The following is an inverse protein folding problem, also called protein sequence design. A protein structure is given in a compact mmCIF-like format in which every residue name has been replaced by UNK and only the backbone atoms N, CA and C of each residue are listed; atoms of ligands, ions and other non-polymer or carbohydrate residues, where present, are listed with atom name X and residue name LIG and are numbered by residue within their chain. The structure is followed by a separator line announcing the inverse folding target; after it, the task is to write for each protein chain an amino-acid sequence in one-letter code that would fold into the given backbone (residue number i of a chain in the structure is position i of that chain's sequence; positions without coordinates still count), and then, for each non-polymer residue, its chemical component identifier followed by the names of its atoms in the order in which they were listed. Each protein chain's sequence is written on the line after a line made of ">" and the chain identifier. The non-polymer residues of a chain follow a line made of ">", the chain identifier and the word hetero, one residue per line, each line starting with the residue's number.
data_IF_124523304764
#
_entry.id   IF_124523304764
#
_cell.length_a   1.000
_cell.length_b   1.000
_cell.length_c   1.000
_cell.angle_alpha   90.00
_cell.angle_beta   90.00
_cell.angle_gamma   90.00
#
_symmetry.space_group_name_H-M   'P 1'
#
loop_
_entity.id
_entity.type
_entity.pdbx_description
1 polymer ?
#
# COMPACT_ATOMS: atom_id res chain seq x y z
N UNK A 1 -28.05 19.03 -23.72
CA UNK A 1 -26.74 17.65 -23.38
C UNK A 1 -27.74 16.68 -22.62
N UNK A 2 -28.18 15.73 -22.85
CA UNK A 2 -29.28 14.38 -22.60
C UNK A 2 -28.43 14.34 -21.17
N UNK A 3 -29.47 13.67 -20.02
CA UNK A 3 -28.86 13.45 -18.98
C UNK A 3 -28.27 11.96 -19.38
N UNK A 4 -28.41 11.13 -20.46
CA UNK A 4 -28.04 10.08 -20.54
C UNK A 4 -26.70 10.05 -21.41
N UNK A 5 -26.36 11.47 -21.74
CA UNK A 5 -24.80 11.88 -22.46
C UNK A 5 -23.80 11.76 -20.96
N UNK A 6 -24.70 12.39 -20.21
CA UNK A 6 -23.65 13.14 -19.01
C UNK A 6 -22.91 11.51 -18.13
N UNK A 7 -24.46 10.31 -17.86
CA UNK A 7 -23.91 9.27 -17.66
C UNK A 7 -23.43 8.22 -18.29
N UNK A 8 -23.48 8.44 -19.72
CA UNK A 8 -22.05 7.56 -20.43
C UNK A 8 -20.50 8.10 -20.69
N UNK A 9 -20.15 9.51 -20.27
CA UNK A 9 -19.11 9.75 -19.82
C UNK A 9 -18.43 9.17 -18.55
N UNK A 10 -19.06 9.72 -17.83
CA UNK A 10 -18.65 9.45 -16.73
C UNK A 10 -18.56 7.63 -16.08
N UNK A 11 -19.36 7.00 -16.53
CA UNK A 11 -18.85 5.56 -16.70
C UNK A 11 -17.95 5.34 -17.54
N UNK A 12 -17.46 5.86 -18.95
CA UNK A 12 -16.64 5.52 -20.02
C UNK A 12 -15.43 6.60 -18.92
N UNK A 13 -14.91 7.48 -18.24
CA UNK A 13 -14.11 8.13 -17.68
C UNK A 13 -13.29 7.22 -16.51
N UNK A 14 -14.80 6.40 -15.66
CA UNK A 14 -14.24 5.79 -14.62
C UNK A 14 -13.36 4.02 -14.54
N UNK A 15 -14.01 3.80 -16.41
CA UNK A 15 -13.04 2.46 -17.02
C UNK A 15 -11.93 3.03 -17.28
N UNK A 16 -11.74 3.45 -17.71
CA UNK A 16 -10.68 4.68 -18.29
C UNK A 16 -9.87 4.49 -17.36
N UNK A 17 -9.59 5.12 -16.01
CA UNK A 17 -8.98 5.11 -15.03
C UNK A 17 -8.78 3.98 -14.74
N UNK A 18 -9.61 3.07 -14.25
CA UNK A 18 -9.10 1.53 -13.71
C UNK A 18 -8.38 0.41 -14.83
N UNK A 19 -8.03 1.02 -16.58
CA UNK A 19 -7.11 0.56 -16.99
C UNK A 19 -6.48 0.72 -16.85
N UNK A 20 -6.04 2.01 -16.44
CA UNK A 20 -4.85 3.22 -16.59
C UNK A 20 -4.00 2.52 -15.17
N UNK A 21 -4.71 2.42 -14.07
CA UNK A 21 -4.14 2.11 -13.12
C UNK A 21 -3.40 0.59 -12.91
N UNK A 22 -4.29 -0.31 -13.33
CA UNK A 22 -3.53 -1.74 -13.74
C UNK A 22 -2.93 -1.73 -14.93
N UNK A 23 -2.35 -0.76 -15.67
CA UNK A 23 -1.73 -0.82 -16.23
C UNK A 23 -0.03 -0.29 -16.47
N UNK A 24 0.09 0.60 -15.09
CA UNK A 24 1.32 1.35 -14.64
C UNK A 24 1.69 -0.07 -13.72
N UNK A 25 1.09 -0.80 -12.58
CA UNK A 25 1.46 -1.43 -11.81
C UNK A 25 1.70 -2.36 -12.57
N UNK A 26 1.01 -3.28 -13.86
CA UNK A 26 1.81 -4.55 -15.07
C UNK A 26 3.18 -3.62 -15.29
N UNK A 27 3.28 -2.46 -15.67
CA UNK A 27 4.24 -2.41 -16.31
C UNK A 27 5.78 -2.06 -14.93
N UNK A 28 4.93 -1.84 -13.39
CA UNK A 28 6.19 -1.64 -12.80
C UNK A 28 6.68 -2.62 -12.29
N UNK A 29 6.03 -4.13 -12.37
CA UNK A 29 6.41 -5.45 -12.11
C UNK A 29 6.95 -5.89 -13.50
N UNK A 30 7.06 -5.58 -14.70
CA UNK A 30 7.88 -5.81 -15.49
C UNK A 30 9.00 -5.28 -15.50
N UNK A 31 9.15 -4.38 -15.44
CA UNK A 31 10.08 -3.42 -15.40
C UNK A 31 11.74 -3.73 -14.07
N UNK A 32 10.56 -4.69 -13.10
CA UNK A 32 11.82 -4.59 -11.81
C UNK A 32 12.36 -6.58 -12.13
N UNK A 33 11.59 -6.95 -13.15
CA UNK A 33 12.00 -8.08 -13.93
C UNK A 33 12.93 -8.04 -14.71
N UNK A 34 13.33 -6.94 -15.52
CA UNK A 34 14.28 -6.57 -16.43
C UNK A 34 15.55 -6.52 -16.06
N UNK A 35 15.80 -6.63 -14.55
CA UNK A 35 17.26 -6.20 -14.09
C UNK A 35 18.27 -7.51 -13.70
N UNK A 36 17.95 -8.08 -14.77
CA UNK A 36 19.40 -9.41 -14.51
C UNK A 36 20.78 -8.56 -14.66
N UNK A 37 21.58 -8.32 -14.16
CA UNK A 37 22.94 -7.94 -14.45
C UNK A 37 23.87 -8.60 -15.89
N UNK A 38 23.78 -7.17 -17.04
CA UNK A 38 24.73 -7.74 -18.12
C UNK A 38 25.49 -8.72 -17.35
N UNK A 39 25.91 -9.89 -18.20
CA UNK A 39 27.04 -10.41 -18.70
C UNK A 39 28.48 -9.42 -19.33
N UNK A 40 28.99 -8.45 -18.59
CA UNK A 40 29.95 -8.15 -19.34
C UNK A 40 31.54 -8.80 -20.05
N UNK A 41 30.59 -8.80 -21.07
CA UNK A 41 31.98 -9.09 -22.27
C UNK A 41 31.93 -8.31 -23.32
N UNK A 42 32.22 -6.90 -23.25
CA UNK A 42 32.32 -6.30 -24.29
C UNK A 42 34.13 -5.64 -24.63
N UNK A 43 34.70 -5.87 -25.73
CA UNK A 43 36.00 -5.88 -25.83
C UNK A 43 36.33 -3.90 -25.61
N UNK A 44 38.19 -3.85 -25.27
CA UNK A 44 38.44 -2.34 -25.07
C UNK A 44 38.56 -1.33 -26.29
N UNK A 45 37.83 -0.23 -25.92
CA UNK A 45 37.85 1.07 -26.76
C UNK A 45 38.36 2.16 -26.18
N UNK A 46 39.49 2.55 -26.98
CA UNK A 46 39.89 3.45 -26.79
C UNK A 46 39.89 4.65 -25.84
N UNK A 47 41.24 4.80 -24.96
CA UNK A 47 42.18 5.82 -24.03
C UNK A 47 41.54 7.33 -24.77
N UNK A 48 40.23 7.67 -23.87
CA UNK A 48 40.49 9.43 -23.36
C UNK A 48 40.75 9.40 -22.57
N UNK A 49 41.73 10.31 -22.71
CA UNK A 49 42.68 11.24 -21.28
C UNK A 49 41.72 11.08 -20.17
N UNK A 50 42.26 11.13 -18.97
CA UNK A 50 41.40 11.18 -17.96
C UNK A 50 40.77 12.88 -17.33
N UNK A 51 40.30 13.26 -17.48
CA UNK A 51 39.67 14.82 -16.77
C UNK A 51 40.21 13.96 -15.43
N UNK A 52 41.08 14.51 -14.62
CA UNK A 52 41.41 13.75 -13.43
C UNK A 52 40.36 15.04 -12.07
N UNK A 53 39.25 14.40 -11.83
CA UNK A 53 38.16 15.59 -11.34
C UNK A 53 38.51 15.55 -9.71
N UNK A 54 39.00 16.56 -9.56
CA UNK A 54 39.49 16.65 -8.39
C UNK A 54 38.68 16.60 -7.09
N UNK A 55 37.27 16.19 -6.58
CA UNK A 55 36.12 15.20 -5.84
C UNK A 55 36.83 14.44 -5.81
N UNK A 56 36.82 14.40 -4.17
CA UNK A 56 37.09 12.78 -3.25
C UNK A 56 35.96 12.20 -3.80
N UNK A 57 36.37 10.98 -4.75
CA UNK A 57 35.16 9.92 -5.10
C UNK A 57 34.58 8.97 -4.04
N UNK A 58 33.54 9.62 -3.62
CA UNK A 58 32.32 9.36 -3.03
C UNK A 58 32.95 7.82 -2.88
N UNK A 59 32.79 6.84 -1.92
CA UNK A 59 33.21 5.33 -2.12
C UNK A 59 31.34 4.58 -2.01
N UNK A 60 31.35 3.64 -2.78
CA UNK A 60 30.04 3.35 -3.68
C UNK A 60 29.31 2.87 -2.70
N UNK A 61 30.03 2.52 -1.45
CA UNK A 61 29.18 2.06 -0.40
C UNK A 61 28.68 3.34 0.63
N UNK A 62 29.10 4.08 0.57
CA UNK A 62 28.75 5.43 1.77
C UNK A 62 27.59 6.35 0.96
N UNK A 63 27.52 6.23 -0.49
CA UNK A 63 26.20 6.38 -1.30
C UNK A 63 25.16 5.25 -1.12
N UNK A 64 25.50 4.10 -0.97
CA UNK A 64 24.54 3.11 -0.72
C UNK A 64 23.74 3.36 0.28
N UNK A 65 24.63 3.26 1.84
CA UNK A 65 24.50 3.83 3.20
C UNK A 65 23.24 4.93 3.33
N UNK A 66 23.82 6.16 2.37
CA UNK A 66 23.06 7.25 2.34
C UNK A 66 21.76 7.01 1.95
N UNK A 67 21.44 6.19 1.23
CA UNK A 67 20.24 6.09 0.18
C UNK A 67 19.52 5.21 1.23
N UNK A 68 19.98 4.19 1.46
CA UNK A 68 19.75 3.33 2.52
C UNK A 68 18.96 3.92 3.79
N UNK A 69 19.67 4.65 4.17
CA UNK A 69 19.79 5.63 5.45
C UNK A 69 18.29 6.70 5.29
N UNK A 70 18.61 7.39 4.30
CA UNK A 70 17.24 8.17 4.14
C UNK A 70 15.98 7.88 3.47
N UNK A 71 15.87 6.44 3.20
CA UNK A 71 15.03 6.17 2.62
C UNK A 71 13.83 5.84 3.91
N UNK A 72 13.77 5.40 4.34
CA UNK A 72 13.17 5.39 5.83
C UNK A 72 12.37 6.89 5.85
N UNK A 73 12.93 7.75 6.33
CA UNK A 73 12.16 9.14 6.73
C UNK A 73 11.43 9.44 5.39
N UNK A 74 11.61 9.44 4.48
CA UNK A 74 11.33 10.23 3.06
C UNK A 74 10.26 9.44 3.46
N UNK A 75 9.99 8.37 3.03
CA UNK A 75 9.10 7.18 2.95
C UNK A 75 7.88 7.24 3.93
N UNK A 76 8.01 7.44 5.39
CA UNK A 76 7.17 7.38 5.97
C UNK A 76 6.73 8.86 6.44
N UNK A 77 7.37 10.08 5.95
CA UNK A 77 7.15 11.58 5.79
C UNK A 77 6.05 11.60 4.40
N UNK A 78 6.37 10.82 3.69
CA UNK A 78 5.12 10.79 2.21
C UNK A 78 3.88 10.25 2.30
N UNK A 79 4.18 8.98 3.09
CA UNK A 79 3.01 8.03 3.67
C UNK A 79 2.26 9.17 4.61
N UNK A 80 2.67 9.99 5.56
CA UNK A 80 2.03 10.28 6.46
C UNK A 80 0.97 11.57 6.07
N UNK A 81 1.95 12.17 5.17
CA UNK A 81 1.09 13.82 4.42
C UNK A 81 -0.09 13.35 3.86
N UNK A 82 0.41 11.66 2.80
CA UNK A 82 -1.41 10.78 1.78
C UNK A 82 -2.16 11.09 3.41
N UNK A 83 -1.46 10.68 4.41
CA UNK A 83 -2.84 9.94 5.44
C UNK A 83 -3.58 10.85 6.26
N UNK A 84 -2.86 11.87 6.05
CA UNK A 84 -3.39 13.26 7.11
C UNK A 84 -4.25 14.16 6.05
N UNK A 85 -3.82 13.78 4.70
CA UNK A 85 -4.57 15.25 3.75
C UNK A 85 -5.93 13.52 3.18
N UNK A 86 -5.78 12.46 3.48
CA UNK A 86 -6.97 11.61 3.68
C UNK A 86 -8.15 11.42 4.33
N UNK A 87 -7.55 11.41 5.83
CA UNK A 87 -7.88 11.52 7.03
C UNK A 87 -9.07 12.88 6.99
N UNK A 88 -8.38 14.11 6.87
CA UNK A 88 -8.96 15.33 6.41
C UNK A 88 -9.94 15.01 5.66
N UNK A 89 -10.03 14.45 4.68
CA UNK A 89 -11.24 14.66 3.47
C UNK A 89 -12.33 13.65 4.29
N UNK A 90 -11.99 12.76 4.93
CA UNK A 90 -12.89 11.23 4.80
C UNK A 90 -14.01 11.96 6.28
N UNK A 91 -13.15 13.27 7.09
CA UNK A 91 -13.64 14.05 8.23
C UNK A 91 -14.57 14.98 7.45
N UNK A 92 -14.34 15.62 6.61
CA UNK A 92 -15.21 16.50 5.96
C UNK A 92 -16.64 15.91 5.05
N UNK A 93 -16.08 15.09 4.24
CA UNK A 93 -17.40 13.87 3.79
C UNK A 93 -18.03 13.37 4.68
N UNK A 94 -17.26 12.85 5.90
CA UNK A 94 -18.66 12.69 6.84
C UNK A 94 -19.61 14.01 7.31
N UNK A 95 -18.99 15.66 8.14
CA UNK A 95 -19.59 16.23 8.24
C UNK A 95 -20.17 17.39 7.62
N UNK A 96 -20.21 16.90 6.61
CA UNK A 96 -20.44 17.97 5.62
C UNK A 96 -22.18 17.40 4.61
N UNK A 97 -23.17 18.21 4.44
CA UNK A 97 -24.05 17.78 3.74
C UNK A 97 -25.30 16.89 4.87
N UNK A 98 -25.82 16.11 4.30
CA UNK A 98 -27.10 15.17 5.53
C UNK A 98 -26.19 14.37 5.83
N UNK A 99 -27.17 14.22 7.56
CA UNK A 99 -26.71 13.44 7.97
C UNK A 99 -26.80 11.83 7.58
N UNK A 100 -25.19 11.29 8.02
CA UNK A 100 -25.13 10.03 7.72
C UNK A 100 -26.37 8.61 7.59
N UNK A 101 -26.49 7.90 7.35
CA UNK A 101 -27.05 6.59 7.41
C UNK A 101 -26.42 5.86 8.40
N UNK A 102 -26.37 4.79 8.79
CA UNK A 102 -25.89 3.65 9.73
C UNK A 102 -24.92 2.61 8.78
N UNK A 103 -25.59 2.51 7.34
CA UNK A 103 -24.73 2.14 6.95
C UNK A 103 -23.27 2.97 6.22
N UNK A 104 -23.67 4.09 6.07
CA UNK A 104 -22.41 5.24 5.55
C UNK A 104 -22.06 5.51 7.08
N UNK A 105 -22.27 5.12 7.66
CA UNK A 105 -21.11 5.53 9.48
C UNK A 105 -20.26 4.50 9.46
N UNK A 106 -20.88 3.21 9.32
CA UNK A 106 -20.02 2.06 9.31
C UNK A 106 -18.81 1.68 8.36
N UNK A 107 -19.17 2.29 7.07
CA UNK A 107 -18.57 2.70 5.69
C UNK A 107 -17.15 3.94 5.67
N UNK A 108 -17.75 4.85 6.58
CA UNK A 108 -16.70 5.99 7.03
C UNK A 108 -15.58 4.88 8.15
N UNK A 109 -15.93 4.39 9.03
CA UNK A 109 -15.37 3.65 10.49
C UNK A 109 -14.45 2.14 9.51
N UNK A 110 -15.12 1.86 8.04
CA UNK A 110 -13.86 1.14 7.46
C UNK A 110 -13.17 1.67 6.63
N UNK A 111 -13.08 2.96 5.84
CA UNK A 111 -12.37 3.68 5.60
C UNK A 111 -11.62 4.31 5.93
N UNK A 112 -11.54 4.86 7.64
CA UNK A 112 -10.71 5.02 8.42
C UNK A 112 -9.45 3.58 9.18
N UNK A 113 -10.18 2.74 8.85
CA UNK A 113 -9.17 1.43 9.25
C UNK A 113 -9.04 1.17 8.28
N UNK A 114 -9.14 1.29 6.91
CA UNK A 114 -8.12 1.28 5.57
C UNK A 114 -6.91 2.34 5.75
N UNK A 115 -7.06 3.74 6.13
CA UNK A 115 -6.14 4.67 5.95
C UNK A 115 -5.18 4.09 6.93
N UNK A 116 -5.42 4.30 8.46
CA UNK A 116 -4.59 3.50 9.62
C UNK A 116 -4.24 2.47 9.27
N UNK A 117 -4.70 1.21 8.53
CA UNK A 117 -4.04 0.27 7.98
C UNK A 117 -2.71 0.06 7.10
N UNK A 118 -3.10 0.74 6.19
CA UNK A 118 -2.23 1.58 5.36
C UNK A 118 -0.66 2.28 5.98
N UNK A 119 -1.12 2.89 6.94
CA UNK A 119 0.04 3.75 7.94
C UNK A 119 0.68 2.75 8.34
N UNK A 120 -0.14 2.04 9.16
CA UNK A 120 0.70 0.84 10.19
C UNK A 120 1.56 0.37 9.20
N UNK A 121 0.99 -0.80 8.31
CA UNK A 121 2.24 -1.58 7.83
C UNK A 121 3.05 -0.61 6.92
N UNK A 122 3.07 0.53 6.51
CA UNK A 122 4.20 1.20 5.60
C UNK A 122 5.27 1.78 6.86
N UNK A 123 4.61 1.48 8.18
CA UNK A 123 5.18 2.21 9.36
C UNK A 123 6.15 0.76 10.06
N UNK A 124 5.65 -0.58 9.73
CA UNK A 124 6.51 -1.85 10.11
C UNK A 124 7.18 -1.75 8.86
N UNK A 125 6.91 -1.85 7.65
CA UNK A 125 7.80 -2.20 6.69
C UNK A 125 9.50 -1.43 6.85
N UNK A 126 8.90 0.04 6.71
CA UNK A 126 9.98 0.70 6.10
C UNK A 126 10.88 1.02 8.01
N UNK A 127 10.49 0.81 9.13
CA UNK A 127 11.53 0.48 10.00
C UNK A 127 12.03 -0.72 10.28
N UNK A 128 11.57 -1.79 10.26
CA UNK A 128 12.15 -3.23 10.14
C UNK A 128 13.30 -3.49 8.98
N UNK A 129 13.07 -2.70 7.82
CA UNK A 129 13.54 -3.12 6.68
C UNK A 129 14.02 -2.46 5.71
N UNK A 130 15.47 -2.22 5.15
CA UNK A 130 16.26 -0.96 4.27
C UNK A 130 16.64 -1.60 3.01
N UNK A 131 16.17 -0.68 2.11
CA UNK A 131 16.71 -0.91 0.55
C UNK A 131 16.68 0.17 -0.16
N UNK A 132 17.18 -0.46 -1.68
CA UNK A 132 17.48 0.67 -2.50
C UNK A 132 15.88 1.11 -2.88
N UNK A 133 15.85 2.39 -3.04
CA UNK A 133 13.97 2.54 -3.82
C UNK A 133 13.84 2.26 -4.85
N UNK A 134 12.70 1.86 -5.44
CA UNK A 134 12.50 1.43 -7.02
C UNK A 134 11.52 2.89 -7.23
N UNK A 135 10.74 2.44 -8.44
CA UNK A 135 10.09 3.71 -9.04
C UNK A 135 8.70 2.47 -8.11
N UNK A 136 8.55 1.64 -8.28
CA UNK A 136 7.38 0.62 -7.27
C UNK A 136 6.90 1.10 -6.12
N UNK A 137 8.30 1.45 -5.06
CA UNK A 137 8.09 2.00 -4.01
C UNK A 137 7.83 3.34 -3.99
N UNK A 138 8.00 4.36 -4.88
CA UNK A 138 7.63 5.65 -4.97
C UNK A 138 5.99 5.55 -5.32
N UNK A 139 5.44 4.95 -6.34
CA UNK A 139 4.39 4.63 -7.03
C UNK A 139 3.58 4.09 -6.11
N UNK A 140 3.65 3.11 -5.34
CA UNK A 140 2.73 2.46 -4.69
C UNK A 140 1.79 3.61 -3.38
N UNK A 141 2.74 4.25 -2.85
CA UNK A 141 1.90 5.36 -1.77
C UNK A 141 1.00 6.32 -2.19
N UNK A 142 1.39 6.38 -3.62
CA UNK A 142 -0.19 7.42 -4.17
C UNK A 142 -1.06 6.61 -4.76
N UNK A 143 -1.05 5.54 -5.43
CA UNK A 143 -1.67 4.54 -5.86
C UNK A 143 -2.54 4.11 -4.72
N UNK A 144 -2.04 3.99 -3.34
CA UNK A 144 -2.62 3.73 -2.34
C UNK A 144 -3.49 4.86 -2.07
N UNK A 145 -3.35 6.24 -1.83
CA UNK A 145 -3.94 7.30 -1.73
C UNK A 145 -4.68 7.94 -2.54
N UNK A 146 -4.81 7.88 -3.53
CA UNK A 146 -6.15 7.80 -4.48
C UNK A 146 -7.16 7.03 -4.26
N UNK A 147 -6.43 5.20 -4.14
CA UNK A 147 -7.62 4.30 -3.84
C UNK A 147 -8.31 4.80 -2.05
N UNK A 148 -7.96 5.56 -1.19
CA UNK A 148 -8.69 5.76 -0.44
C UNK A 148 -9.27 6.97 -0.44
N UNK A 149 -9.23 8.10 -1.57
CA UNK A 149 -9.95 8.86 -1.65
C UNK A 149 -11.47 8.36 -2.64
N UNK A 150 -10.85 7.06 -3.59
CA UNK A 150 -11.98 6.90 -4.28
C UNK A 150 -12.98 6.24 -2.91
N UNK A 151 -12.26 5.41 -2.05
CA UNK A 151 -13.44 4.79 -1.25
C UNK A 151 -14.66 5.93 -0.50
N UNK A 152 -13.74 6.93 0.04
CA UNK A 152 -14.31 7.86 1.16
C UNK A 152 -15.21 8.55 -0.13
N UNK A 153 -15.00 8.74 -1.42
CA UNK A 153 -15.91 8.94 -2.10
C UNK A 153 -17.15 8.44 -2.42
N UNK A 154 -16.51 7.36 -3.02
CA UNK A 154 -17.99 5.98 -2.72
C UNK A 154 -18.96 5.66 -1.43
N UNK A 155 -18.23 6.15 -0.24
CA UNK A 155 -19.20 5.88 1.18
C UNK A 155 -20.62 6.27 1.18
N UNK A 156 -20.72 7.32 0.40
CA UNK A 156 -22.38 8.35 0.36
C UNK A 156 -22.84 7.77 -1.37
N UNK A 157 -21.94 7.85 -2.40
CA UNK A 157 -22.63 7.29 -3.72
C UNK A 157 -23.51 6.13 -3.75
N UNK A 158 -22.34 4.79 -3.66
CA UNK A 158 -22.57 3.56 -3.59
C UNK A 158 -21.74 2.56 -2.80
N UNK A 159 -22.70 1.90 -2.56
CA UNK A 159 -22.11 0.87 -1.71
C UNK A 159 -21.34 -0.29 -2.50
N UNK A 160 -22.14 -0.55 -3.99
CA UNK A 160 -21.02 -1.72 -4.56
C UNK A 160 -19.87 -1.05 -5.38
N UNK A 161 -19.79 0.33 -5.59
CA UNK A 161 -18.65 1.15 -5.92
C UNK A 161 -17.79 1.44 -4.79
N UNK A 162 -18.28 1.58 -3.42
CA UNK A 162 -17.20 1.25 -2.38
C UNK A 162 -16.41 -0.11 -2.19
N UNK A 163 -17.34 -1.10 -1.87
CA UNK A 163 -17.02 -2.62 -1.98
C UNK A 163 -15.74 -2.88 -2.86
N UNK A 164 -16.28 -2.43 -4.28
CA UNK A 164 -15.17 -2.43 -5.62
C UNK A 164 -13.83 -1.72 -4.84
N UNK A 165 -14.06 -0.59 -4.45
CA UNK A 165 -12.87 0.23 -4.13
C UNK A 165 -11.96 -0.82 -2.87
N UNK A 166 -13.03 -0.86 -2.21
CA UNK A 166 -11.93 -1.99 -1.16
C UNK A 166 -11.40 -3.01 -1.60
N UNK A 167 -12.30 -3.76 -2.64
CA UNK A 167 -11.49 -4.87 -3.15
C UNK A 167 -9.84 -4.59 -4.68
N UNK A 168 -9.97 -3.43 -4.83
CA UNK A 168 -8.66 -3.10 -5.80
C UNK A 168 -7.71 -2.94 -4.74
N UNK A 169 -8.16 -2.01 -3.73
CA UNK A 169 -7.36 -1.55 -2.39
C UNK A 169 -6.47 -2.50 -1.87
N UNK A 170 -6.94 -3.90 -1.51
CA UNK A 170 -6.77 -5.05 -1.06
C UNK A 170 -6.15 -5.92 -1.96
N UNK A 171 -6.15 -5.75 -3.49
CA UNK A 171 -4.63 -6.73 -4.62
C UNK A 171 -3.27 -5.28 -4.23
N UNK A 172 -4.25 -3.93 -4.10
CA UNK A 172 -2.75 -3.06 -4.04
C UNK A 172 -1.64 -3.61 -3.16
N UNK A 173 -2.49 -3.54 -2.03
CA UNK A 173 -1.76 -3.84 -0.46
C UNK A 173 -1.20 -5.01 -0.30
N UNK A 174 -1.50 -6.13 -1.37
CA UNK A 174 -1.14 -7.56 -1.21
C UNK A 174 0.12 -7.32 -2.37
N UNK A 175 0.52 -6.52 -3.80
CA UNK A 175 1.67 -6.36 -4.41
C UNK A 175 2.11 -5.85 -3.30
N UNK A 176 1.90 -4.43 -2.84
CA UNK A 176 2.92 -4.06 -1.75
C UNK A 176 3.62 -4.79 -1.00
N UNK A 177 2.87 -5.72 0.09
CA UNK A 177 3.24 -6.86 0.95
C UNK A 177 3.99 -7.54 0.14
N UNK A 178 3.74 -8.16 -0.97
CA UNK A 178 4.99 -8.80 -2.21
C UNK A 178 6.12 -8.33 -2.36
N UNK A 179 5.91 -7.18 -2.50
CA UNK A 179 7.40 -6.22 -2.79
C UNK A 179 8.43 -6.35 -0.94
N UNK A 180 7.64 -6.26 -0.60
CA UNK A 180 8.08 -5.65 0.98
C UNK A 180 9.06 -7.42 1.53
N UNK A 181 8.02 -8.34 1.18
CA UNK A 181 8.52 -9.51 1.08
C UNK A 181 9.94 -9.68 0.59
N UNK A 182 9.66 -9.75 -0.88
CA UNK A 182 11.13 -10.00 -1.44
C UNK A 182 12.37 -9.03 -0.79
N UNK A 183 12.12 -7.87 -0.82
CA UNK A 183 13.00 -6.84 -0.71
C UNK A 183 13.68 -7.40 1.54
N UNK A 184 12.70 -7.91 2.12
CA UNK A 184 13.23 -8.61 3.42
C UNK A 184 14.23 -9.71 3.31
N UNK A 185 13.61 -10.55 2.17
CA UNK A 185 14.29 -12.03 1.94
C UNK A 185 15.93 -11.68 1.35
N UNK A 186 15.21 -10.75 0.19
CA UNK A 186 16.59 -10.28 -0.56
C UNK A 186 17.67 -9.49 0.18
N UNK A 187 17.39 -8.82 1.11
CA UNK A 187 18.29 -7.82 1.41
C UNK A 187 19.31 -8.01 2.20
N UNK A 188 20.07 -7.07 2.70
CA UNK A 188 21.55 -7.44 3.24
C UNK A 188 21.41 -8.26 5.01
N UNK A 189 22.19 -8.43 5.24
CA UNK A 189 22.36 -8.85 6.63
C UNK A 189 21.19 -8.15 7.51
N UNK A 190 21.18 -7.19 7.85
CA UNK A 190 20.03 -6.33 8.45
C UNK A 190 18.89 -6.76 8.09
N UNK A 191 18.22 -6.19 7.37
CA UNK A 191 17.15 -7.39 6.70
C UNK A 191 16.80 -8.71 6.99
N UNK A 192 17.58 -9.30 7.07
CA UNK A 192 17.57 -11.06 6.82
C UNK A 192 17.53 -11.04 8.47
N UNK A 193 18.09 -10.23 9.27
CA UNK A 193 18.35 -10.79 11.03
C UNK A 193 16.76 -9.89 11.28
N UNK A 194 16.71 -8.62 10.86
CA UNK A 194 14.81 -8.57 11.52
C UNK A 194 13.69 -9.33 10.77
N UNK A 195 14.30 -9.80 9.38
CA UNK A 195 13.22 -11.15 9.26
C UNK A 195 13.28 -12.04 10.08
N UNK A 196 14.31 -12.50 10.44
CA UNK A 196 14.50 -13.33 11.66
C UNK A 196 13.52 -13.52 12.74
N UNK A 197 13.33 -12.23 13.25
CA UNK A 197 12.63 -11.17 14.66
C UNK A 197 10.83 -11.12 14.09
N UNK A 198 10.94 -10.64 12.80
CA UNK A 198 9.46 -9.98 12.70
C UNK A 198 9.03 -10.78 11.45
N UNK A 199 9.36 -12.04 10.96
CA UNK A 199 8.91 -12.57 9.67
C UNK A 199 7.81 -13.44 10.07
N UNK A 200 7.72 -13.87 11.05
CA UNK A 200 6.35 -14.26 11.91
C UNK A 200 5.07 -13.12 11.15
N UNK A 201 5.77 -12.12 11.59
CA UNK A 201 4.49 -10.65 11.55
C UNK A 201 3.94 -10.65 9.73
N UNK A 202 5.48 -10.63 9.53
CA UNK A 202 5.07 -10.46 7.31
C UNK A 202 4.89 -11.72 6.76
N UNK A 203 4.85 -12.84 7.16
CA UNK A 203 4.10 -13.92 6.71
C UNK A 203 2.62 -14.30 7.12
N UNK A 204 2.57 -13.69 7.98
CA UNK A 204 1.08 -13.84 8.45
C UNK A 204 0.39 -12.23 7.80
N UNK A 205 0.46 -11.47 8.05
CA UNK A 205 0.44 -10.16 6.92
C UNK A 205 -0.09 -10.47 5.48
N UNK A 206 0.80 -11.43 4.93
CA UNK A 206 1.09 -12.16 3.89
C UNK A 206 -0.25 -13.02 3.64
N UNK A 207 -0.05 -14.12 4.40
CA UNK A 207 -1.05 -15.09 4.43
C UNK A 207 -2.75 -14.17 4.05
N UNK A 208 -2.86 -13.77 5.34
CA UNK A 208 -4.55 -12.39 5.33
C UNK A 208 -4.83 -11.67 4.38
N UNK A 209 -3.71 -11.13 3.48
CA UNK A 209 -3.80 -10.59 2.58
C UNK A 209 -4.55 -11.81 1.05
N UNK A 210 -3.44 -12.66 0.81
CA UNK A 210 -3.78 -13.90 -0.29
C UNK A 210 -4.76 -14.57 0.36
N UNK A 211 -5.35 -14.86 1.42
CA UNK A 211 -6.25 -16.24 1.88
C UNK A 211 -7.31 -15.22 1.98
N UNK A 212 -7.57 -14.27 2.38
CA UNK A 212 -8.75 -13.76 3.69
C UNK A 212 -8.86 -12.23 2.81
N UNK A 213 -8.37 -11.32 3.03
CA UNK A 213 -8.68 -9.95 2.97
C UNK A 213 -9.06 -9.85 1.21
N UNK A 214 -8.16 -10.48 0.08
CA UNK A 214 -8.54 -10.15 -0.74
C UNK A 214 -9.61 -10.82 -1.77
N UNK A 215 -9.54 -12.33 -1.20
CA UNK A 215 -10.59 -13.29 -1.63
C UNK A 215 -12.13 -13.26 -0.94
N UNK A 216 -11.96 -12.57 0.27
CA UNK A 216 -12.80 -11.83 0.74
C UNK A 216 -13.85 -10.83 0.62
N UNK A 217 -13.00 -9.56 -0.08
CA UNK A 217 -13.05 -8.33 -0.40
C UNK A 217 -14.29 -8.05 -1.89
N UNK A 218 -12.99 -8.96 -2.49
CA UNK A 218 -13.69 -9.68 -3.82
C UNK A 218 -15.34 -10.58 -4.13
N UNK A 219 -15.10 -10.98 -3.11
CA UNK A 219 -16.24 -11.63 -3.10
C UNK A 219 -17.69 -10.98 -2.52
N UNK A 220 -17.47 -10.10 -1.55
CA UNK A 220 -18.07 -9.26 -0.97
C UNK A 220 -18.76 -8.18 -2.07
N UNK A 221 -18.12 -7.62 -2.76
CA UNK A 221 -18.31 -6.94 -4.26
C UNK A 221 -18.91 -7.52 -5.22
N UNK A 222 -18.47 -8.78 -5.70
CA UNK A 222 -19.05 -9.69 -6.40
C UNK A 222 -20.57 -9.85 -6.13
N UNK A 223 -20.92 -10.62 -4.89
CA UNK A 223 -22.22 -11.14 -4.31
C UNK A 223 -23.00 -9.85 -4.03
N UNK A 224 -22.33 -8.55 -3.39
CA UNK A 224 -23.49 -7.62 -3.39
C UNK A 224 -24.21 -7.06 -4.93
N UNK A 225 -23.52 -7.41 -5.85
CA UNK A 225 -24.09 -6.86 -7.77
C UNK A 225 -25.05 -8.02 -7.24
N UNK A 226 -25.40 -9.23 -6.82
CA UNK A 226 -26.52 -10.14 -7.40
C UNK A 226 -27.56 -9.87 -6.38
N UNK A 227 -27.29 -10.07 -5.09
CA UNK A 227 -28.17 -9.80 -3.98
C UNK A 227 -28.41 -8.23 -4.07
N UNK A 228 -28.44 -7.35 -4.01
CA UNK A 228 -28.60 -6.32 -4.46
C UNK A 228 -28.80 -4.87 -3.55
N UNK A 229 -29.51 -3.87 -3.62
CA UNK A 229 -30.08 -2.92 -2.41
C UNK A 229 -30.51 -3.13 -1.96
N UNK A 230 -30.69 -3.05 -0.37
CA UNK A 230 -31.07 -3.60 0.90
C UNK A 230 -30.65 -4.36 2.13
N UNK A 231 -29.63 -4.92 1.44
CA UNK A 231 -28.61 -5.65 2.95
C UNK A 231 -27.18 -4.59 2.73
N UNK A 232 -27.29 -3.02 2.08
CA UNK A 232 -26.05 -2.59 2.66
C UNK A 232 -24.93 -2.59 3.79
N UNK A 233 -25.92 -2.64 5.31
CA UNK A 233 -25.55 -2.88 6.31
C UNK A 233 -24.38 -3.99 6.72
N UNK A 234 -25.05 -4.97 5.93
CA UNK A 234 -24.46 -6.71 5.99
C UNK A 234 -23.36 -6.50 5.82
N UNK A 235 -22.95 -6.05 4.43
CA UNK A 235 -21.74 -6.02 3.85
C UNK A 235 -20.79 -5.00 3.63
N UNK A 236 -21.21 -3.59 4.41
CA UNK A 236 -20.32 -2.91 5.23
C UNK A 236 -19.70 -3.19 6.37
N UNK A 237 -20.41 -4.28 7.20
CA UNK A 237 -20.52 -4.38 8.40
C UNK A 237 -19.12 -5.85 8.07
N UNK A 238 -19.41 -6.82 6.93
CA UNK A 238 -18.71 -7.83 6.65
C UNK A 238 -16.98 -7.33 6.44
N UNK A 239 -17.11 -5.84 5.35
CA UNK A 239 -14.92 -5.89 5.80
C UNK A 239 -15.23 -4.95 6.64
N UNK A 240 -15.75 -4.29 8.07
CA UNK A 240 -15.02 -4.48 8.82
C UNK A 240 -14.60 -5.88 10.11
N UNK A 241 -15.58 -6.81 9.83
CA UNK A 241 -15.09 -8.13 9.96
C UNK A 241 -14.00 -8.89 9.53
N UNK A 242 -13.49 -8.42 8.00
CA UNK A 242 -12.66 -8.66 7.23
C UNK A 242 -10.78 -8.32 7.66
N UNK A 243 -11.47 -7.01 8.29
CA UNK A 243 -10.14 -6.27 8.80
C UNK A 243 -9.75 -6.52 10.00
N UNK A 244 -10.29 -7.03 11.23
CA UNK A 244 -9.98 -7.49 12.72
C UNK A 244 -8.99 -8.31 12.81
N UNK A 245 -8.85 -9.30 11.68
CA UNK A 245 -7.65 -10.36 12.36
C UNK A 245 -5.97 -9.80 11.99
N UNK A 246 -6.28 -8.61 10.93
CA UNK A 246 -4.92 -8.05 11.14
C UNK A 246 -4.87 -6.67 11.77
N UNK A 247 -5.73 -6.31 12.40
CA UNK A 247 -5.63 -5.44 13.35
C UNK A 247 -5.09 -6.00 14.88
N UNK A 248 -6.02 -7.16 14.99
CA UNK A 248 -5.53 -7.93 16.55
C UNK A 248 -4.15 -8.30 16.24
N UNK A 249 -3.62 -8.68 15.03
CA UNK A 249 -2.39 -9.33 14.84
C UNK A 249 -1.36 -8.21 15.22
N UNK A 250 -1.55 -6.90 14.04
CA UNK A 250 -0.80 -6.08 15.03
C UNK A 250 -0.68 -5.89 16.18
N UNK A 251 -1.79 -5.56 16.96
CA UNK A 251 -1.19 -5.34 18.29
C UNK A 251 -0.46 -6.39 19.17
N UNK A 252 -0.97 -7.70 18.85
CA UNK A 252 -0.09 -8.74 19.15
C UNK A 252 1.54 -8.91 19.08
N UNK A 253 1.59 -9.09 17.70
CA UNK A 253 2.89 -9.26 17.19
C UNK A 253 3.94 -8.39 16.77
N UNK A 254 3.30 -7.23 17.05
CA UNK A 254 4.21 -6.25 16.63
C UNK A 254 4.75 -5.58 18.19
N UNK A 255 3.76 -4.88 18.59
CA UNK A 255 3.31 -4.38 20.50
C UNK A 255 4.78 -5.02 21.14
N UNK A 256 4.08 -6.29 21.34
CA UNK A 256 4.50 -6.75 22.58
C UNK A 256 5.45 -7.35 22.38
N UNK A 257 6.12 -7.78 21.47
CA UNK A 257 7.62 -8.47 20.76
C UNK A 257 8.60 -7.31 21.46
N UNK A 258 8.39 -5.92 20.65
CA UNK A 258 9.67 -5.01 21.00
C UNK A 258 9.32 -4.36 22.15
N UNK A 259 8.13 -4.20 23.19
CA UNK A 259 7.90 -4.14 24.49
C UNK A 259 8.29 -5.10 25.46
N UNK A 260 8.66 -6.30 25.19
CA UNK A 260 9.46 -7.44 25.66
C UNK A 260 11.11 -7.03 25.73
N UNK A 261 11.23 -6.37 24.55
CA UNK A 261 12.86 -6.79 24.35
C UNK A 261 13.32 -5.01 24.81
N UNK A 262 12.86 -4.01 25.00
CA UNK A 262 12.83 -2.58 25.58
C UNK A 262 12.99 -2.84 26.67
N UNK A 263 12.12 -3.91 27.42
CA UNK A 263 12.18 -4.06 28.87
C UNK A 263 13.09 -4.93 29.16
N UNK A 264 13.87 -6.25 28.51
CA UNK A 264 14.76 -7.36 28.88
C UNK A 264 16.33 -6.06 28.75
N UNK A 265 16.21 -4.80 28.03
CA UNK A 265 17.41 -3.94 27.81
C UNK A 265 17.57 -2.90 29.11
N UNK A 266 16.36 -2.94 29.75
CA UNK A 266 16.49 -2.11 30.92
C UNK A 266 16.41 -0.17 30.37
N UNK A 267 15.58 0.06 29.15
CA UNK A 267 15.54 1.29 28.78
C UNK A 267 13.70 1.81 29.26
#
# INVERSE_FOLDING_TARGET
>A
MTESGLRGAVVEARHKAMMGAAAVVLLGLALQRSRTPPCADTPALHSVTPIQSAAPQAQPIELLERIEGSFKDIYLTQISIIQGVAFGFLARSALTGPSPSASQWLAYGTAFIVIVGVWQEYMVGSTAFTWVPTMLDSVAPYLLGVLEFLIIVQVRDSTGAFLAMIAVTECICLIACINWWLHARGGGPVNRNSYLLIGRYVRFSMACHVLWTCPVSILLAVVYRYIGAGRELVFIAGTIVMYTPLFLHSIVNWTLPLYRLQRERGW
#
